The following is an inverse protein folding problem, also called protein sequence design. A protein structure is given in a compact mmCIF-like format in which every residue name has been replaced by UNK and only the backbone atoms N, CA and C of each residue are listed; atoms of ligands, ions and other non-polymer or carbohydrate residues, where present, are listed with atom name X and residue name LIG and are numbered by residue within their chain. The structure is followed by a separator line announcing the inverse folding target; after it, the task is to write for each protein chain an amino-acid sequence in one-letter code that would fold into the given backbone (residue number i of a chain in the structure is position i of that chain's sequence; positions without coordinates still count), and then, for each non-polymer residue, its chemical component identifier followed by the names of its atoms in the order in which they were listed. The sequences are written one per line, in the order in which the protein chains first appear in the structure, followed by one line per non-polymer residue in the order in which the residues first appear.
data_IF_184945549352
#
_entry.id   IF_184945549352
#
_cell.length_a   1.000
_cell.length_b   1.000
_cell.length_c   1.000
_cell.angle_alpha   90.00
_cell.angle_beta   90.00
_cell.angle_gamma   90.00
#
_symmetry.space_group_name_H-M   'P 1'
#
loop_
_entity.id
_entity.type
_entity.pdbx_description
1 polymer ?
#
# COMPACT_ATOMS: atom_id res chain seq x y z
N UNK A 1 -10.26 -7.12 -1.34
CA UNK A 1 -9.29 -6.23 -1.59
C UNK A 1 -9.02 -6.11 -0.04
N UNK A 2 -7.53 -6.36 0.61
CA UNK A 2 -7.06 -6.17 1.79
C UNK A 2 -6.27 -5.00 1.81
N UNK A 3 -6.96 -3.52 3.03
CA UNK A 3 -6.49 -2.57 3.44
C UNK A 3 -5.28 -2.94 3.66
N UNK A 4 -4.12 -2.43 3.53
CA UNK A 4 -3.29 -2.46 4.72
C UNK A 4 -2.20 -0.97 5.10
N UNK A 5 -2.83 0.03 4.36
CA UNK A 5 -2.48 1.35 5.36
C UNK A 5 -1.87 1.89 4.63
N UNK A 6 -0.87 2.91 4.93
CA UNK A 6 0.19 3.28 4.38
C UNK A 6 1.15 2.48 3.91
N UNK A 7 1.29 3.01 2.55
CA UNK A 7 2.62 1.97 1.76
C UNK A 7 4.02 2.28 2.27
N UNK A 8 4.55 1.27 2.46
CA UNK A 8 5.73 1.28 3.55
C UNK A 8 6.66 0.52 2.55
N UNK A 9 7.81 0.91 2.34
CA UNK A 9 8.68 0.25 0.81
C UNK A 9 9.55 -0.52 2.32
N UNK A 10 10.19 -0.74 3.13
CA UNK A 10 10.35 -1.00 4.22
C UNK A 10 9.58 -1.99 5.37
N UNK A 11 9.72 -2.57 5.57
CA UNK A 11 9.20 -3.61 7.03
C UNK A 11 9.98 -2.06 8.15
N UNK A 12 9.10 -1.88 8.92
CA UNK A 12 9.27 -0.72 10.10
C UNK A 12 10.33 -1.58 10.91
N UNK A 13 11.74 -0.92 11.16
CA UNK A 13 12.72 -1.23 12.18
C UNK A 13 13.35 -2.22 11.54
N UNK A 14 13.47 -2.31 9.99
CA UNK A 14 14.05 -3.40 9.30
C UNK A 14 14.89 -2.93 8.22
N UNK A 15 15.92 -3.57 7.23
CA UNK A 15 16.50 -3.08 6.01
C UNK A 15 15.43 -4.18 5.27
N UNK A 16 14.45 -5.17 5.40
CA UNK A 16 13.84 -6.07 4.31
C UNK A 16 12.66 -4.72 4.24
N UNK A 17 12.39 -5.54 2.90
CA UNK A 17 11.28 -4.86 2.10
C UNK A 17 10.36 -5.47 2.41
N UNK A 18 8.92 -4.71 2.56
CA UNK A 18 7.54 -4.96 2.84
C UNK A 18 7.18 -5.57 1.45
N UNK A 19 6.47 -6.80 1.85
CA UNK A 19 6.00 -7.50 0.78
C UNK A 19 4.62 -7.61 0.63
N UNK A 20 4.08 -7.08 -0.58
CA UNK A 20 2.50 -6.58 -0.61
C UNK A 20 1.97 -8.09 -1.99
N UNK A 21 0.54 -8.32 -1.59
CA UNK A 21 -0.04 -9.58 -2.68
C UNK A 21 -1.11 -8.90 -3.49
N UNK A 22 -1.58 -9.51 -4.34
CA UNK A 22 -2.69 -9.31 -5.30
C UNK A 22 -3.97 -9.35 -4.72
N UNK A 23 -4.27 -7.90 -4.72
CA UNK A 23 -5.92 -7.19 -3.63
C UNK A 23 -5.02 -6.15 -2.49
N UNK A 24 -4.03 -5.94 -2.14
CA UNK A 24 -3.65 -5.68 -1.35
C UNK A 24 -3.68 -4.16 -1.74
N UNK A 25 -4.23 -3.56 -0.67
CA UNK A 25 -4.83 -2.16 -0.91
C UNK A 25 -4.30 -1.21 -0.03
N UNK A 26 -3.26 0.45 -0.54
CA UNK A 26 -2.30 0.72 0.26
C UNK A 26 -2.34 2.57 0.07
N UNK A 27 -2.43 3.13 1.13
CA UNK A 27 -2.88 4.88 0.65
C UNK A 27 -1.34 5.48 0.41
N UNK A 28 -1.14 5.90 0.23
CA UNK A 28 0.41 6.97 -0.38
C UNK A 28 -0.19 8.63 -1.25
N UNK A 29 0.55 9.59 -0.69
CA UNK A 29 0.22 10.57 -0.88
C UNK A 29 -1.08 11.42 -1.30
N UNK A 30 -1.65 10.82 -0.39
CA UNK A 30 -3.04 11.33 -0.47
C UNK A 30 -4.39 10.05 -1.63
N UNK A 31 -3.74 9.20 -1.99
CA UNK A 31 -3.98 8.21 -3.20
C UNK A 31 -3.91 7.30 -2.18
N UNK A 32 -5.26 6.37 -2.93
CA UNK A 32 -4.92 4.98 -2.88
C UNK A 32 -4.50 3.96 -4.28
N UNK A 33 -3.75 2.92 -3.44
CA UNK A 33 -3.67 2.29 -5.18
C UNK A 33 -3.95 0.43 -4.58
N UNK A 34 -3.88 -0.18 -5.52
CA UNK A 34 -4.05 -1.45 -5.43
C UNK A 34 -3.15 -2.25 -6.00
N UNK A 35 -3.05 -3.43 -5.07
CA UNK A 35 -1.51 -4.57 -5.74
C UNK A 35 -1.97 -5.14 -7.11
N UNK A 36 -1.99 -5.22 -8.15
CA UNK A 36 -2.44 -5.96 -9.22
C UNK A 36 -1.45 -7.41 -9.60
N UNK A 37 -0.27 -7.41 -9.47
CA UNK A 37 0.81 -8.12 -9.11
C UNK A 37 0.34 -9.33 -8.16
N UNK A 38 0.85 -10.83 -8.57
CA UNK A 38 0.70 -11.42 -7.51
C UNK A 38 1.53 -11.44 -6.02
N UNK A 39 2.51 -10.65 -6.44
CA UNK A 39 3.51 -10.54 -5.44
C UNK A 39 4.24 -8.47 -5.86
N UNK A 40 4.40 -8.22 -5.22
CA UNK A 40 5.68 -7.31 -4.87
C UNK A 40 6.27 -6.63 -3.90
N UNK A 41 7.89 -6.20 -4.22
CA UNK A 41 8.12 -5.46 -3.04
C UNK A 41 9.24 -4.57 -3.63
N UNK A 42 10.10 -3.99 -2.54
CA UNK A 42 11.28 -2.72 -3.54
C UNK A 42 10.83 -1.58 -3.82
N UNK A 43 9.31 -1.15 -4.29
CA UNK A 43 9.12 -0.29 -5.18
C UNK A 43 8.04 0.49 -4.37
N UNK A 44 7.86 1.92 -4.76
CA UNK A 44 7.09 3.05 -4.28
C UNK A 44 5.63 2.47 -5.27
N UNK A 45 4.24 2.67 -5.41
CA UNK A 45 3.48 3.16 -5.92
C UNK A 45 3.65 3.62 -7.45
N UNK A 46 3.84 4.31 -7.13
CA UNK A 46 4.43 5.78 -8.43
C UNK A 46 5.13 4.56 -9.57
N UNK A 47 6.13 3.71 -9.21
CA UNK A 47 6.84 3.21 -10.22
C UNK A 47 6.26 2.27 -10.56
N UNK A 48 6.00 2.19 -12.28
CA UNK A 48 5.11 1.77 -13.45
C UNK A 48 6.07 0.16 -12.80
N UNK A 49 6.50 -0.03 -12.38
CA UNK A 49 7.17 -1.30 -12.25
C UNK A 49 6.64 -1.93 -10.93
N UNK A 50 6.08 -1.20 -9.90
CA UNK A 50 5.44 -1.53 -8.75
C UNK A 50 4.48 -2.59 -8.62
N UNK A 51 3.65 -2.92 -9.77
CA UNK A 51 2.66 -3.46 -9.93
C UNK A 51 1.56 -2.87 -9.19
N UNK A 52 0.72 -1.97 -9.02
CA UNK A 52 -0.03 -1.16 -8.29
C UNK A 52 -0.69 -0.28 -9.38
N UNK A 53 -1.73 -0.54 -9.03
CA UNK A 53 -2.96 0.73 -9.99
C UNK A 53 -3.57 1.52 -9.13
N UNK A 54 -3.53 3.01 -9.02
CA UNK A 54 -3.84 3.72 -8.70
C UNK A 54 -5.65 3.71 -8.43
N UNK A 55 -6.39 3.54 -7.50
CA UNK A 55 -7.68 3.55 -7.23
C UNK A 55 -8.29 5.09 -7.27
N UNK A 56 -9.00 5.02 -8.86
CA UNK A 56 -9.59 6.47 -8.33
C UNK A 56 -11.21 6.93 -7.37
N UNK A 57 -11.03 5.87 -7.00
CA UNK A 57 -12.45 5.87 -5.62
C UNK A 57 -12.45 4.90 -4.44
N UNK A 58 -11.63 4.95 -3.77
CA UNK A 58 -12.17 4.06 -2.53
C UNK A 58 -12.41 4.66 -0.93
N UNK A 59 -13.33 4.12 -0.19
CA UNK A 59 -13.38 4.93 0.89
C UNK A 59 -12.78 4.30 1.97
N UNK A 60 -12.21 4.79 2.77
CA UNK A 60 -10.84 4.95 3.65
C UNK A 60 -11.18 4.17 4.59
N UNK A 61 -11.17 3.14 5.01
CA UNK A 61 -11.98 2.39 6.44
C UNK A 61 -11.95 2.24 7.53
N UNK A 62 -10.82 3.34 7.68
CA UNK A 62 -10.24 4.50 9.09
C UNK A 62 -10.79 5.50 9.45
N UNK A 63 -12.18 6.10 8.69
CA UNK A 63 -12.11 7.52 8.14
C UNK A 63 -11.99 8.62 9.56
N UNK A 64 -12.05 8.15 10.53
CA UNK A 64 -11.68 8.86 12.21
C UNK A 64 -10.94 8.56 12.92
N UNK A 65 -9.32 7.97 12.14
CA UNK A 65 -8.14 7.20 12.65
C UNK A 65 -7.51 7.89 12.16
N UNK A 66 -5.94 8.32 13.40
CA UNK A 66 -4.57 9.03 12.64
C UNK A 66 -4.03 7.77 12.23
N UNK A 67 -4.42 6.74 11.60
CA UNK A 67 -4.20 5.61 11.51
C UNK A 67 -3.53 4.68 10.60
N UNK A 68 -3.55 5.42 9.28
CA UNK A 68 -3.06 5.09 8.30
C UNK A 68 -1.68 4.42 8.15
N UNK A 69 -1.90 3.57 7.86
CA UNK A 69 -0.35 2.60 8.25
C UNK A 69 0.39 2.72 9.70
N UNK A 70 0.09 2.78 10.34
CA UNK A 70 0.31 2.94 11.68
C UNK A 70 0.80 1.72 12.30
N UNK A 71 0.10 0.47 12.02
CA UNK A 71 0.76 -0.84 12.87
C UNK A 71 0.58 -2.35 11.56
N UNK A 72 0.96 -1.29 10.43
CA UNK A 72 0.88 -2.94 8.97
C UNK A 72 1.84 -3.26 8.70
#
# INVERSE_FOLDING_TARGET
MNYRGLHRKYIEGSSQYTVYVYGDVVKRNGKFYVCKADQTSGYIPEDTNSGFDVLSFYEDPSPNGPVDGGTY
#
